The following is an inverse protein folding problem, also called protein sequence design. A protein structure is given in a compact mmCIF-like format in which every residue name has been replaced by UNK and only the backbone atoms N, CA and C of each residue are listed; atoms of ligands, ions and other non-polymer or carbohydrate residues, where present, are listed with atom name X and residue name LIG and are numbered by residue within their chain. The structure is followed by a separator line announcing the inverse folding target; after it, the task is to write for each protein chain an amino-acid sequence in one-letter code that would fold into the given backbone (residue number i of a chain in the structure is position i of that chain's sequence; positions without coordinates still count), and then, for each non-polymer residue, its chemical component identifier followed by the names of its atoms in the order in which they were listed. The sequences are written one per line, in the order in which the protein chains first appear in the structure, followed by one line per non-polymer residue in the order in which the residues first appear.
data_IF_040654783259
#
_entry.id   IF_040654783259
#
_cell.length_a   1.000
_cell.length_b   1.000
_cell.length_c   1.000
_cell.angle_alpha   90.00
_cell.angle_beta   90.00
_cell.angle_gamma   90.00
#
_symmetry.space_group_name_H-M   'P 1'
#
loop_
_entity.id
_entity.type
_entity.pdbx_description
1 polymer ?
#
# COMPACT_ATOMS: atom_id res chain seq x y z
N UNK A 1 -17.55 54.51 -2.53
CA UNK A 1 -16.32 54.75 -2.02
C UNK A 1 -15.62 53.08 -2.83
N UNK A 2 -14.69 53.14 -3.78
CA UNK A 2 -14.17 52.14 -4.79
C UNK A 2 -13.98 51.05 -4.09
N UNK A 3 -13.42 51.20 -2.70
CA UNK A 3 -12.57 49.82 -1.40
C UNK A 3 -13.59 49.10 -1.38
N UNK A 4 -14.84 48.93 -1.53
CA UNK A 4 -15.84 48.10 -1.00
C UNK A 4 -15.97 46.75 -2.40
N UNK A 5 -15.94 47.12 -3.64
CA UNK A 5 -15.86 46.60 -4.56
C UNK A 5 -14.59 45.74 -4.99
N UNK A 6 -13.36 46.49 -4.52
CA UNK A 6 -11.85 45.59 -4.60
C UNK A 6 -11.62 44.58 -3.61
N UNK A 7 -12.30 44.70 -2.35
CA UNK A 7 -12.29 43.77 -1.31
C UNK A 7 -13.03 42.92 -1.41
N UNK A 8 -14.32 42.74 -2.12
CA UNK A 8 -15.38 42.31 -2.86
C UNK A 8 -14.60 40.59 -3.95
N UNK A 9 -14.22 41.42 -4.91
CA UNK A 9 -13.42 40.85 -6.02
C UNK A 9 -12.12 40.09 -4.86
N UNK A 10 -11.74 40.61 -4.46
CA UNK A 10 -10.50 39.76 -3.48
C UNK A 10 -11.27 38.53 -2.74
N UNK A 11 -12.23 38.97 -1.82
CA UNK A 11 -13.13 37.77 -1.39
C UNK A 11 -12.95 36.21 -2.31
N UNK A 12 -13.85 36.66 -3.57
CA UNK A 12 -14.32 36.09 -4.27
C UNK A 12 -13.01 34.86 -5.32
N UNK A 13 -11.97 35.37 -5.29
CA UNK A 13 -10.50 34.69 -5.81
C UNK A 13 -10.07 34.52 -4.54
N UNK A 14 -9.68 34.76 -3.30
CA UNK A 14 -9.49 33.83 -2.16
C UNK A 14 -10.69 32.40 -2.08
N UNK A 15 -11.98 33.30 -2.33
CA UNK A 15 -12.91 31.15 -2.11
C UNK A 15 -12.49 30.19 -3.15
N UNK A 16 -12.12 30.97 -4.33
CA UNK A 16 -12.36 30.16 -5.80
C UNK A 16 -10.47 29.42 -5.68
N UNK A 17 -9.15 30.29 -4.70
CA UNK A 17 -8.40 29.83 -4.57
C UNK A 17 -8.31 28.29 -3.21
N UNK A 18 -9.05 28.75 -2.25
CA UNK A 18 -9.57 27.67 -1.22
C UNK A 18 -10.15 26.73 -1.84
N UNK A 19 -11.24 26.63 -3.20
CA UNK A 19 -12.08 25.63 -3.91
C UNK A 19 -10.74 24.64 -4.90
N UNK A 20 -10.07 25.29 -5.08
CA UNK A 20 -8.95 24.67 -6.10
C UNK A 20 -8.04 23.94 -4.94
N UNK A 21 -7.68 24.55 -3.69
CA UNK A 21 -6.49 23.55 -2.91
C UNK A 21 -7.42 22.53 -2.40
N UNK A 22 -8.51 22.49 -1.90
CA UNK A 22 -9.22 21.43 -1.54
C UNK A 22 -8.99 20.08 -2.77
N UNK A 23 -9.54 20.89 -4.04
CA UNK A 23 -9.72 19.75 -4.69
C UNK A 23 -8.16 19.68 -5.19
N UNK A 24 -7.11 19.91 -4.96
CA UNK A 24 -6.08 19.15 -5.16
C UNK A 24 -5.58 18.61 -3.95
N UNK A 25 -5.97 18.98 -3.08
CA UNK A 25 -6.02 18.00 -1.68
C UNK A 25 -6.27 16.69 -1.65
N UNK A 26 -7.54 16.92 -2.38
CA UNK A 26 -7.90 15.30 -2.20
C UNK A 26 -7.74 14.77 -3.31
N UNK A 27 -6.97 15.32 -4.21
CA UNK A 27 -6.27 14.66 -5.54
C UNK A 27 -5.04 13.78 -5.25
N UNK A 28 -4.44 14.63 -4.00
CA UNK A 28 -3.11 14.11 -3.33
C UNK A 28 -3.79 12.85 -2.50
N UNK A 29 -4.94 12.86 -1.69
CA UNK A 29 -5.11 11.95 -0.57
C UNK A 29 -5.15 10.77 -1.85
N UNK A 30 -6.07 10.54 -2.55
CA UNK A 30 -6.46 9.82 -3.36
C UNK A 30 -5.19 9.09 -4.01
N UNK A 31 -4.25 9.75 -4.59
CA UNK A 31 -3.06 9.07 -5.11
C UNK A 31 -2.10 8.36 -4.04
N UNK A 32 -2.15 9.17 -2.84
CA UNK A 32 -1.43 8.19 -1.90
C UNK A 32 -1.75 7.13 -1.68
N UNK A 33 -3.65 6.96 -1.34
CA UNK A 33 -3.70 5.69 -1.50
C UNK A 33 -3.71 4.90 -2.00
N UNK A 34 -3.77 4.67 -3.61
CA UNK A 34 -3.34 3.89 -4.86
C UNK A 34 -2.39 3.91 -5.07
N UNK A 35 -1.09 4.37 -4.59
CA UNK A 35 0.47 3.93 -4.03
C UNK A 35 0.02 3.20 -3.14
N UNK A 36 -0.12 3.38 -2.00
CA UNK A 36 0.06 2.51 -1.24
C UNK A 36 -0.37 0.90 -1.49
N UNK A 37 -1.71 1.03 -2.27
CA UNK A 37 -1.99 -0.18 -3.00
C UNK A 37 -1.45 -0.51 -3.50
N UNK A 38 -0.46 -0.11 -4.80
CA UNK A 38 0.43 -0.83 -5.38
C UNK A 38 1.31 -1.35 -4.91
N UNK A 39 2.18 -0.75 -3.96
CA UNK A 39 3.35 -1.06 -3.26
C UNK A 39 3.00 -2.45 -2.70
N UNK A 40 2.14 -2.53 -2.13
CA UNK A 40 1.05 -3.76 -1.56
C UNK A 40 0.98 -4.78 -2.87
N UNK A 41 0.62 -4.31 -3.77
CA UNK A 41 0.23 -5.37 -4.32
C UNK A 41 1.87 -5.99 -5.52
N UNK A 42 2.67 -4.68 -5.45
CA UNK A 42 4.08 -5.12 -5.91
C UNK A 42 4.29 -6.51 -4.09
N UNK A 43 4.73 -5.99 -3.57
CA UNK A 43 5.10 -6.74 -2.08
C UNK A 43 4.62 -7.90 -2.52
N UNK A 44 3.27 -8.40 -2.49
CA UNK A 44 2.40 -9.85 -2.69
C UNK A 44 2.89 -10.90 -4.01
N UNK A 45 2.56 -9.63 -4.94
CA UNK A 45 3.65 -10.81 -6.08
C UNK A 45 4.85 -10.84 -6.12
N UNK A 46 6.08 -9.70 -6.03
CA UNK A 46 7.25 -10.64 -5.18
C UNK A 46 7.34 -11.77 -3.83
N UNK A 47 6.76 -11.55 -3.43
CA UNK A 47 6.45 -12.87 -2.14
C UNK A 47 6.69 -13.75 -2.34
N UNK A 48 5.08 -14.09 -4.04
CA UNK A 48 4.67 -15.00 -4.59
C UNK A 48 5.70 -15.73 -5.28
N UNK A 49 6.69 -14.97 -6.14
CA UNK A 49 7.48 -15.07 -6.90
C UNK A 49 8.43 -15.57 -6.14
N UNK A 50 9.07 -15.34 -5.16
CA UNK A 50 9.86 -16.18 -4.38
C UNK A 50 9.40 -17.43 -3.81
N UNK A 51 8.50 -17.64 -3.54
CA UNK A 51 7.52 -18.50 -3.35
C UNK A 51 7.53 -19.86 -4.23
N UNK A 52 6.96 -19.42 -5.49
CA UNK A 52 7.09 -20.13 -6.77
C UNK A 52 8.50 -20.35 -6.70
N UNK A 53 9.76 -19.54 -6.79
CA UNK A 53 10.81 -20.42 -6.97
C UNK A 53 11.51 -21.40 -6.12
N UNK A 54 11.24 -21.11 -4.89
CA UNK A 54 11.57 -21.84 -3.83
C UNK A 54 10.45 -23.44 -4.24
N UNK A 55 9.58 -23.55 -4.42
CA UNK A 55 8.25 -24.57 -4.69
C UNK A 55 7.89 -24.32 -5.73
N UNK A 56 8.22 -25.16 -7.08
CA UNK A 56 7.34 -24.88 -8.36
C UNK A 56 6.05 -25.62 -7.82
N UNK A 57 6.18 -26.25 -6.95
CA UNK A 57 4.74 -26.57 -7.05
C UNK A 57 3.67 -25.72 -6.07
N UNK A 58 4.15 -24.79 -5.51
CA UNK A 58 3.20 -23.78 -5.62
C UNK A 58 2.17 -23.16 -6.24
N UNK A 59 3.03 -23.13 -7.26
CA UNK A 59 2.30 -22.34 -8.50
C UNK A 59 0.70 -22.93 -9.35
N UNK A 60 0.86 -23.98 -9.13
CA UNK A 60 -0.37 -25.01 -9.15
C UNK A 60 -1.17 -24.46 -7.91
N UNK A 61 -0.81 -24.59 -6.87
CA UNK A 61 -1.71 -24.60 -5.68
C UNK A 61 -2.61 -23.26 -5.54
N UNK A 62 -3.83 -23.79 -5.10
CA UNK A 62 -4.65 -22.65 -4.41
C UNK A 62 -4.09 -21.53 -3.23
N UNK A 63 -4.88 -20.70 -2.92
CA UNK A 63 -4.24 -19.67 -1.92
C UNK A 63 -4.17 -20.47 -0.81
N UNK A 64 -4.99 -21.09 -0.65
CA UNK A 64 -6.01 -22.02 0.54
C UNK A 64 -4.95 -23.46 1.07
N UNK A 65 -4.56 -23.80 -0.32
CA UNK A 65 -3.26 -25.32 0.02
C UNK A 65 -1.55 -24.80 0.08
N UNK A 66 -1.65 -23.43 -0.37
CA UNK A 66 -0.30 -22.80 -0.54
C UNK A 66 -0.29 -22.65 1.21
N UNK A 67 -1.08 -21.40 2.22
CA UNK A 67 -1.55 -21.33 3.54
C UNK A 67 -1.63 -22.93 4.01
N UNK A 68 -1.87 -23.54 3.58
CA UNK A 68 -2.21 -24.96 4.58
C UNK A 68 -0.62 -25.93 4.42
N UNK A 69 0.04 -25.54 3.28
CA UNK A 69 1.18 -26.39 2.97
C UNK A 69 2.32 -25.17 4.16
N UNK A 70 2.12 -24.12 3.86
CA UNK A 70 3.18 -23.26 4.65
C UNK A 70 2.87 -23.49 6.42
N UNK A 71 1.59 -23.64 6.87
CA UNK A 71 1.10 -24.21 7.94
C UNK A 71 1.86 -24.89 8.55
N UNK A 72 2.23 -26.00 7.80
CA UNK A 72 2.56 -27.53 8.37
C UNK A 72 4.25 -27.28 8.22
N UNK A 73 4.73 -26.48 7.43
CA UNK A 73 6.52 -26.02 7.44
C UNK A 73 6.43 -25.23 8.97
N UNK A 74 5.82 -24.54 8.72
CA UNK A 74 5.97 -23.47 10.23
C UNK A 74 5.94 -24.36 11.34
N UNK A 75 5.53 -25.57 11.68
CA UNK A 75 5.26 -26.54 12.89
C UNK A 75 5.95 -27.26 12.73
N UNK A 76 7.62 -27.68 12.27
CA UNK A 76 9.03 -28.39 11.57
C UNK A 76 9.68 -27.60 12.95
N UNK A 77 9.99 -28.76 13.63
CA UNK A 77 10.98 -27.85 14.91
C UNK A 77 12.37 -27.18 14.25
N UNK A 78 12.94 -27.31 13.09
CA UNK A 78 13.77 -26.97 12.70
C UNK A 78 13.44 -25.34 12.00
N UNK A 79 12.42 -25.19 11.52
CA UNK A 79 11.94 -23.64 11.06
C UNK A 79 11.31 -23.24 12.50
N UNK A 80 10.84 -23.87 13.31
CA UNK A 80 10.75 -22.82 14.27
C UNK A 80 12.30 -22.18 15.09
N UNK A 81 13.58 -23.30 15.28
CA UNK A 81 14.24 -22.88 15.98
C UNK A 81 15.01 -22.07 14.87
N UNK A 82 14.89 -21.79 13.33
CA UNK A 82 15.65 -20.78 12.84
C UNK A 82 14.58 -19.79 13.06
N UNK A 83 13.35 -19.48 13.17
CA UNK A 83 12.59 -18.04 13.14
C UNK A 83 13.07 -17.53 14.49
N UNK A 84 13.08 -18.34 15.45
CA UNK A 84 13.49 -17.59 17.00
C UNK A 84 15.10 -17.26 16.85
N UNK A 85 16.21 -18.38 16.31
CA UNK A 85 17.51 -17.77 16.73
C UNK A 85 17.84 -17.06 15.41
N UNK A 86 17.47 -16.57 14.33
CA UNK A 86 18.04 -16.03 13.13
C UNK A 86 18.70 -14.38 13.80
N UNK A 87 19.73 -14.13 13.60
CA UNK A 87 19.90 -12.99 13.86
C UNK A 87 19.81 -11.90 12.81
N UNK A 88 19.08 -10.84 13.45
CA UNK A 88 18.49 -9.68 12.77
C UNK A 88 19.74 -9.38 11.81
N UNK A 89 19.61 -9.29 10.64
CA UNK A 89 20.30 -8.50 9.39
C UNK A 89 20.45 -7.06 9.08
#
# INVERSE_FOLDING_TARGET
MPDIDKLKAQQEKVKTEIRQLENRQKILLNRKTDAERKAKTRRLIEHGAVLESIFPAAAAMTGEEVKAFLSAISRLPEVMWLLKNEPRS
#
